data_IF_917018241756
#
_entry.id   IF_917018241756
#
_cell.length_a   1.000
_cell.length_b   1.000
_cell.length_c   1.000
_cell.angle_alpha   90.00
_cell.angle_beta   90.00
_cell.angle_gamma   90.00
#
_symmetry.space_group_name_H-M   'P 1'
#
loop_
_entity.id
_entity.type
_entity.pdbx_description
1 polymer ?
#
# COMPACT_ATOMS: atom_id res chain seq x y z
N UNK A 1 12.12 20.45 32.57
CA UNK A 1 11.52 21.70 31.32
C UNK A 1 11.46 20.93 29.88
N UNK A 2 12.70 20.44 29.10
CA UNK A 2 12.56 19.65 28.20
C UNK A 2 11.98 18.31 27.75
N UNK A 3 11.48 17.73 28.88
CA UNK A 3 10.81 16.61 28.54
C UNK A 3 9.86 16.32 28.55
N UNK A 4 9.17 17.83 29.37
CA UNK A 4 7.74 18.30 29.39
C UNK A 4 7.03 18.79 28.30
N UNK A 5 8.00 19.53 27.15
CA UNK A 5 7.97 20.05 26.26
C UNK A 5 8.09 19.00 24.98
N UNK A 6 8.49 18.29 24.94
CA UNK A 6 8.78 17.18 23.96
C UNK A 6 7.40 16.01 24.14
N UNK A 7 6.77 15.96 25.37
CA UNK A 7 5.59 14.98 25.33
C UNK A 7 4.81 16.33 25.08
N UNK A 8 4.39 17.45 25.10
CA UNK A 8 3.57 18.30 24.38
C UNK A 8 3.40 17.92 23.40
N UNK A 9 4.01 18.25 22.54
CA UNK A 9 4.47 18.42 21.37
C UNK A 9 4.04 16.78 20.55
N UNK A 10 4.89 15.73 20.86
CA UNK A 10 4.22 14.66 20.62
C UNK A 10 2.65 14.25 20.56
N UNK A 11 2.27 14.30 21.51
CA UNK A 11 0.95 14.54 22.00
C UNK A 11 0.19 15.23 21.22
N UNK A 12 0.03 16.69 20.34
CA UNK A 12 -0.09 17.58 19.57
C UNK A 12 -0.28 16.89 17.89
N UNK A 13 1.06 16.50 18.38
CA UNK A 13 1.22 15.91 16.83
C UNK A 13 0.38 14.43 16.75
N UNK A 14 0.30 13.35 17.31
CA UNK A 14 -0.42 12.58 17.77
C UNK A 14 -1.84 13.02 16.94
N UNK A 15 -2.38 14.18 17.74
CA UNK A 15 -3.89 14.70 17.25
C UNK A 15 -4.09 14.90 15.80
N UNK A 16 -2.95 15.43 14.88
CA UNK A 16 -3.24 15.76 13.72
C UNK A 16 -2.55 15.34 12.39
N UNK A 17 -2.36 13.70 13.39
CA UNK A 17 -2.10 12.38 12.14
C UNK A 17 -3.48 12.13 11.89
N UNK A 18 -3.88 11.92 10.27
CA UNK A 18 -5.07 11.93 9.54
C UNK A 18 -5.06 9.83 10.14
N UNK A 19 -6.53 9.79 10.34
CA UNK A 19 -7.03 8.53 10.00
C UNK A 19 -6.96 7.84 8.97
N UNK A 20 -6.35 7.24 8.72
CA UNK A 20 -5.83 6.60 7.61
C UNK A 20 -6.03 4.83 7.49
N UNK A 21 -6.51 4.43 6.66
CA UNK A 21 -5.74 2.46 6.65
C UNK A 21 -4.80 1.75 6.24
N UNK A 22 -4.38 0.90 6.48
CA UNK A 22 -2.74 0.53 5.46
C UNK A 22 -3.20 0.79 4.01
N UNK A 23 -4.33 -0.09 3.71
CA UNK A 23 -4.41 0.13 2.45
C UNK A 23 -4.31 1.53 1.94
N UNK A 24 -4.65 2.17 2.17
CA UNK A 24 -4.58 3.64 1.69
C UNK A 24 -3.41 4.23 2.09
N UNK A 25 -2.65 4.13 2.89
CA UNK A 25 -1.25 4.71 3.04
C UNK A 25 -0.55 3.94 2.27
N UNK A 26 -0.16 2.88 1.61
CA UNK A 26 0.83 2.03 0.79
C UNK A 26 0.56 2.43 -0.23
N UNK A 27 -0.61 2.70 -0.90
CA UNK A 27 -1.17 3.69 -2.39
C UNK A 27 -0.70 4.79 -2.62
N UNK A 28 -0.94 5.95 -1.30
CA UNK A 28 -0.47 7.11 -1.42
C UNK A 28 1.25 7.31 -0.89
N UNK A 29 1.44 6.68 -0.45
CA UNK A 29 3.26 6.23 -0.41
C UNK A 29 3.68 6.28 -1.73
N UNK A 30 3.05 5.15 -2.39
CA UNK A 30 3.65 4.71 -4.05
C UNK A 30 3.09 5.90 -4.63
N UNK A 31 2.26 6.62 -4.54
CA UNK A 31 2.05 8.30 -5.52
C UNK A 31 3.32 9.10 -5.12
N UNK A 32 3.71 8.87 -3.92
CA UNK A 32 4.86 9.89 -3.76
C UNK A 32 6.13 9.36 -4.15
N UNK A 33 6.67 7.89 -4.00
CA UNK A 33 7.96 7.95 -4.15
C UNK A 33 7.83 6.63 -5.51
N UNK A 34 7.21 6.05 -5.50
CA UNK A 34 6.85 5.36 -7.17
C UNK A 34 7.65 4.12 -6.88
N UNK A 35 7.36 3.75 -5.93
CA UNK A 35 8.13 2.63 -5.36
C UNK A 35 7.52 1.26 -6.30
N UNK A 36 6.17 1.20 -7.06
CA UNK A 36 6.07 0.03 -7.78
C UNK A 36 6.69 0.17 -9.27
N UNK A 37 7.40 0.89 -9.60
CA UNK A 37 8.33 1.29 -10.82
C UNK A 37 9.05 0.48 -10.41
N UNK A 38 9.75 0.27 -9.79
CA UNK A 38 10.69 -1.01 -9.45
C UNK A 38 10.68 -2.18 -9.91
N UNK A 39 8.85 -2.67 -9.89
CA UNK A 39 8.55 -3.62 -10.35
C UNK A 39 8.82 -4.35 -11.89
N UNK A 40 9.85 -5.11 -12.46
CA UNK A 40 10.07 -5.12 -14.30
C UNK A 40 9.33 -6.30 -14.56
N UNK A 41 8.29 -6.35 -15.24
CA UNK A 41 8.07 -7.56 -15.86
C UNK A 41 9.14 -8.74 -16.71
N UNK A 42 8.90 -9.79 -15.81
CA UNK A 42 10.30 -10.83 -16.35
C UNK A 42 10.29 -11.14 -18.02
N UNK A 43 8.82 -11.25 -18.46
CA UNK A 43 9.19 -10.97 -20.34
C UNK A 43 8.97 -9.59 -20.77
N UNK A 44 10.30 -9.46 -21.81
CA UNK A 44 10.59 -8.00 -22.40
C UNK A 44 8.85 -8.23 -23.29
N UNK A 45 7.93 -8.56 -23.60
CA UNK A 45 6.95 -8.21 -24.18
C UNK A 45 5.96 -7.15 -23.53
N UNK A 46 5.90 -5.53 -23.77
CA UNK A 46 5.39 -5.02 -22.99
C UNK A 46 3.98 -5.20 -23.22
N UNK A 47 3.72 -5.54 -21.95
CA UNK A 47 2.24 -6.45 -21.50
C UNK A 47 1.88 -4.60 -20.34
N UNK A 48 1.17 -3.84 -21.04
CA UNK A 48 1.31 -2.75 -20.06
C UNK A 48 -0.23 -3.43 -19.54
N UNK A 49 -0.13 -3.92 -18.34
CA UNK A 49 -1.29 -4.17 -17.40
C UNK A 49 -1.65 -3.10 -16.56
N UNK A 50 -2.92 -2.40 -16.89
CA UNK A 50 -3.56 -1.31 -16.36
C UNK A 50 -3.77 -1.04 -14.64
N UNK A 51 -3.29 -0.73 -14.08
CA UNK A 51 -3.20 -0.55 -12.22
C UNK A 51 -2.50 -1.29 -11.79
N UNK A 52 -1.41 -1.77 -12.28
CA UNK A 52 -0.73 -2.95 -11.74
C UNK A 52 0.02 -2.83 -10.32
N UNK A 53 -0.08 -1.34 -9.81
CA UNK A 53 0.53 -0.88 -8.87
C UNK A 53 -0.52 -0.70 -7.53
N UNK A 54 -1.87 -1.39 -7.60
CA UNK A 54 -2.63 -1.63 -7.37
C UNK A 54 -2.72 -2.89 -6.84
N UNK A 55 -2.28 -3.80 -7.46
CA UNK A 55 -2.48 -4.95 -7.23
C UNK A 55 -1.18 -5.31 -6.44
N UNK A 56 0.37 -4.76 -6.66
CA UNK A 56 1.47 -5.06 -6.07
C UNK A 56 0.99 -4.33 -5.04
N UNK A 57 0.47 -3.13 -4.48
CA UNK A 57 0.48 -3.21 -3.22
C UNK A 57 -0.56 -4.11 -2.26
N UNK A 58 -2.01 -4.29 -3.21
CA UNK A 58 -2.81 -6.02 -2.39
C UNK A 58 -1.70 -6.67 -1.87
N UNK A 59 -1.24 -7.39 -2.76
CA UNK A 59 0.13 -8.47 -2.45
C UNK A 59 0.83 -7.95 -1.20
N UNK A 60 1.38 -7.06 -1.06
CA UNK A 60 2.43 -6.21 -0.36
C UNK A 60 1.68 -5.94 1.15
N UNK A 61 0.70 -5.81 0.78
CA UNK A 61 -0.39 -5.45 2.50
C UNK A 61 -0.42 -7.08 2.87
N UNK A 62 -0.73 -8.10 1.78
CA UNK A 62 -1.53 -9.23 1.82
C UNK A 62 -0.12 -10.10 2.73
N UNK A 63 1.10 -10.44 2.13
CA UNK A 63 2.06 -10.82 3.21
C UNK A 63 3.01 -9.79 4.27
N UNK A 64 2.83 -8.66 4.31
CA UNK A 64 2.85 -7.94 5.08
C UNK A 64 2.29 -7.99 6.48
N UNK A 65 1.21 -8.07 6.75
CA UNK A 65 -0.07 -8.64 7.19
C UNK A 65 -0.14 -10.07 7.61
N UNK A 66 0.25 -10.75 6.85
CA UNK A 66 -0.22 -12.32 6.86
C UNK A 66 -1.26 -12.79 6.88
N UNK A 67 -2.35 -12.36 6.21
CA UNK A 67 -3.58 -12.32 6.14
C UNK A 67 -3.83 -13.03 4.95
N UNK A 68 -3.33 -13.50 4.47
CA UNK A 68 -3.33 -13.75 3.42
C UNK A 68 -4.36 -13.10 1.68
N UNK A 69 -4.32 -13.66 0.45
CA UNK A 69 -4.63 -12.71 -0.65
C UNK A 69 -5.88 -13.23 -1.05
N UNK A 70 -7.08 -13.97 0.12
CA UNK A 70 -8.54 -13.79 -0.04
C UNK A 70 -8.75 -12.23 0.75
N UNK A 71 -7.93 -12.11 1.62
CA UNK A 71 -8.17 -10.63 2.65
C UNK A 71 -8.21 -9.61 1.68
N UNK A 72 -7.61 -9.75 0.73
CA UNK A 72 -6.93 -8.25 -0.46
C UNK A 72 -8.00 -8.30 -1.93
N UNK A 73 -8.54 -9.77 -1.99
CA UNK A 73 -9.32 -10.38 -3.32
C UNK A 73 -10.63 -9.21 -2.91
N UNK A 74 -11.27 -9.14 -4.50
CA UNK A 74 -12.22 -8.51 -4.47
C UNK A 74 -13.15 -8.35 -5.89
N UNK A 75 -13.78 -9.58 -5.98
CA UNK A 75 -14.62 -10.38 -7.31
C UNK A 75 -15.27 -8.96 -8.24
N UNK A 76 -15.32 -8.87 -9.09
CA UNK A 76 -15.89 -7.82 -10.10
C UNK A 76 -14.78 -6.55 -10.28
N UNK A 77 -13.88 -6.35 -9.18
CA UNK A 77 -12.51 -5.79 -9.34
C UNK A 77 -11.03 -6.21 -10.28
N UNK A 78 -11.65 -6.04 -11.00
CA UNK A 78 -9.96 -6.52 -12.11
C UNK A 78 -8.76 -6.92 -11.63
N UNK A 79 -8.45 -5.71 -10.58
CA UNK A 79 -7.45 -5.40 -10.20
C UNK A 79 -6.71 -6.22 -8.78
N UNK A 80 -7.88 -6.48 -8.42
CA UNK A 80 -8.15 -7.21 -7.33
C UNK A 80 -8.29 -8.71 -7.54
N UNK A 81 -9.08 -9.35 -8.97
CA UNK A 81 -9.00 -10.51 -8.75
C UNK A 81 -8.42 -11.30 -8.40
N UNK A 82 -8.64 -12.68 -7.91
CA UNK A 82 -7.29 -13.70 -7.24
C UNK A 82 -6.14 -14.24 -8.31
N UNK A 83 -6.85 -14.43 -9.33
CA UNK A 83 -6.18 -14.67 -10.52
C UNK A 83 -5.01 -13.78 -10.76
N UNK A 84 -5.22 -12.50 -10.91
CA UNK A 84 -4.38 -11.29 -11.00
C UNK A 84 -3.38 -10.94 -10.04
N UNK A 85 -3.94 -11.48 -9.08
CA UNK A 85 -2.98 -11.65 -7.20
C UNK A 85 -1.69 -12.97 -7.53
N UNK A 86 -2.22 -13.83 -7.95
CA UNK A 86 -1.14 -15.24 -8.11
C UNK A 86 0.12 -14.82 -9.56
#
# INVERSE_FOLDING_TARGET
>A
MGLYVNVQVNQSVQYLIPQIDLPELILEVNRWVKFTDAFVHISQGGSHVSDLDVSICAVLISQACNIGLKSVVKPGIPDLEYDRLT
#
